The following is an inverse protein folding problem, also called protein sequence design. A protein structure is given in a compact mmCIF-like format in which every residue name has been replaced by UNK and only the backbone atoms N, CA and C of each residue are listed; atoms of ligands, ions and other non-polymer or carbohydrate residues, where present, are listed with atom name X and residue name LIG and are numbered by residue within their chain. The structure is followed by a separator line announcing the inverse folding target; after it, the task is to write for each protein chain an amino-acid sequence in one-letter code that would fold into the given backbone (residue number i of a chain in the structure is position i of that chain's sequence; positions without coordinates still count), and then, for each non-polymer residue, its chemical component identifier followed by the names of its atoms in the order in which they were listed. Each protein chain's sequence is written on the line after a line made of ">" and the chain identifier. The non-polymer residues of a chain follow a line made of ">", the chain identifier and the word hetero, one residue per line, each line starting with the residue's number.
data_IF_260666729211
#
_entry.id   IF_260666729211
#
_cell.length_a   1.000
_cell.length_b   1.000
_cell.length_c   1.000
_cell.angle_alpha   90.00
_cell.angle_beta   90.00
_cell.angle_gamma   90.00
#
_symmetry.space_group_name_H-M   'P 1'
#
loop_
_entity.id
_entity.type
_entity.pdbx_description
1 polymer ?
#
# COMPACT_ATOMS: atom_id res chain seq x y z
N UNK A 1 -7.99 68.11 -10.65
CA UNK A 1 -8.33 69.38 -10.56
C UNK A 1 -7.44 70.12 -9.60
N UNK A 2 -6.74 69.30 -8.53
CA UNK A 2 -6.29 70.12 -7.74
C UNK A 2 -4.89 70.39 -7.76
N UNK A 3 -3.88 71.22 -7.41
CA UNK A 3 -2.64 71.93 -7.57
C UNK A 3 -2.17 71.40 -6.59
N UNK A 4 -0.92 71.03 -7.08
CA UNK A 4 0.81 70.34 -6.36
C UNK A 4 1.34 71.02 -6.78
N UNK A 5 1.49 72.27 -5.78
CA UNK A 5 2.80 73.13 -6.13
C UNK A 5 3.61 72.64 -4.84
N UNK A 6 4.53 72.00 -5.78
CA UNK A 6 5.84 71.19 -4.40
C UNK A 6 6.71 72.83 -4.71
N UNK A 7 7.04 72.88 -3.33
CA UNK A 7 8.18 74.31 -2.83
C UNK A 7 9.24 73.23 -2.85
N UNK A 8 10.35 73.76 -3.75
CA UNK A 8 11.44 73.47 -4.27
C UNK A 8 12.13 74.08 -3.00
N UNK A 9 12.85 73.55 -2.17
CA UNK A 9 14.08 74.11 -1.06
C UNK A 9 14.82 73.85 -1.70
N UNK A 10 15.67 75.25 -1.48
CA UNK A 10 17.19 75.34 -2.07
C UNK A 10 18.09 74.81 -0.79
N UNK A 11 19.11 74.03 -0.94
CA UNK A 11 20.07 73.61 0.34
C UNK A 11 20.06 75.00 1.06
N UNK A 12 19.76 74.61 2.07
CA UNK A 12 20.25 75.64 3.20
C UNK A 12 22.12 75.72 4.02
N UNK A 13 22.70 76.12 3.50
CA UNK A 13 23.76 76.52 4.38
C UNK A 13 24.22 76.22 5.38
N UNK A 14 24.15 75.04 5.97
CA UNK A 14 24.50 74.35 7.05
C UNK A 14 25.14 75.81 7.63
N UNK A 15 24.99 76.66 8.87
CA UNK A 15 25.26 77.18 10.03
C UNK A 15 25.98 75.99 10.39
N UNK A 16 27.53 76.33 10.55
CA UNK A 16 28.42 74.97 10.71
C UNK A 16 28.64 76.02 12.38
N UNK A 17 28.41 74.87 13.03
CA UNK A 17 28.35 75.42 14.81
C UNK A 17 29.76 74.39 14.91
N UNK A 18 30.71 75.99 15.48
CA UNK A 18 32.20 75.75 15.71
C UNK A 18 32.52 75.00 17.08
N UNK A 19 31.55 75.51 18.24
CA UNK A 19 31.49 75.15 19.49
C UNK A 19 31.06 73.72 19.75
N UNK A 20 31.11 73.47 18.77
CA UNK A 20 30.28 71.45 18.21
C UNK A 20 31.71 70.72 17.56
N UNK A 21 32.44 71.61 16.78
CA UNK A 21 33.85 71.38 15.81
C UNK A 21 34.50 70.91 16.96
N UNK A 22 35.09 71.68 17.94
CA UNK A 22 35.94 72.31 19.00
C UNK A 22 35.57 71.07 19.93
N UNK A 23 34.65 71.21 20.52
CA UNK A 23 34.04 69.81 21.45
C UNK A 23 34.76 68.46 20.81
N UNK A 24 33.99 68.12 19.75
CA UNK A 24 34.18 66.58 19.09
C UNK A 24 36.05 67.04 19.02
N UNK A 25 36.70 67.47 18.02
CA UNK A 25 38.03 67.54 18.05
C UNK A 25 38.51 67.05 19.61
N UNK A 26 38.36 68.20 20.83
CA UNK A 26 38.94 67.77 22.00
C UNK A 26 38.59 66.47 22.51
N UNK A 27 37.49 66.11 21.99
CA UNK A 27 37.03 64.18 22.44
C UNK A 27 37.88 63.50 21.62
N UNK A 28 38.52 63.77 20.60
CA UNK A 28 39.01 62.38 19.49
C UNK A 28 40.37 63.24 20.17
N UNK A 29 41.09 64.26 20.65
CA UNK A 29 42.42 64.18 20.84
C UNK A 29 42.35 63.55 22.83
N UNK A 30 41.47 63.71 23.25
CA UNK A 30 41.33 62.88 24.32
C UNK A 30 41.46 61.75 24.19
N UNK A 31 40.41 60.85 23.54
CA UNK A 31 40.55 59.51 23.38
C UNK A 31 41.86 58.87 22.22
N UNK A 32 42.55 60.15 21.58
CA UNK A 32 43.22 59.35 21.00
C UNK A 32 44.82 59.39 22.11
N UNK A 33 44.54 60.55 22.69
CA UNK A 33 45.95 60.60 24.17
C UNK A 33 45.86 59.17 24.80
N UNK A 34 44.47 58.89 25.11
CA UNK A 34 44.37 57.83 26.47
C UNK A 34 44.79 56.41 25.47
N UNK A 35 44.51 56.24 23.71
CA UNK A 35 44.41 55.34 23.15
C UNK A 35 46.32 54.90 22.87
N UNK A 36 46.73 56.23 22.97
CA UNK A 36 48.08 56.12 22.73
C UNK A 36 49.37 55.56 24.16
N UNK A 37 49.01 56.16 24.99
CA UNK A 37 49.64 55.77 26.49
C UNK A 37 48.79 54.47 26.99
N UNK A 38 47.95 53.69 26.81
CA UNK A 38 47.18 52.09 26.48
C UNK A 38 48.54 51.55 25.87
N UNK A 39 48.65 51.93 24.46
CA UNK A 39 49.80 51.67 23.41
C UNK A 39 51.21 51.33 24.01
N UNK A 40 51.62 52.70 24.72
CA UNK A 40 53.28 52.32 24.58
C UNK A 40 53.31 51.80 26.29
N UNK A 41 52.17 51.90 27.04
CA UNK A 41 52.04 50.42 28.57
C UNK A 41 51.74 49.19 27.96
N UNK A 42 51.24 48.77 27.09
CA UNK A 42 51.31 47.58 26.29
C UNK A 42 53.07 47.07 25.71
N UNK A 43 53.96 47.92 25.00
CA UNK A 43 54.87 47.63 24.45
C UNK A 43 56.06 48.10 25.40
N UNK A 44 55.58 48.78 26.48
CA UNK A 44 56.71 48.58 27.60
C UNK A 44 56.24 47.22 28.31
N UNK A 45 55.11 46.61 28.63
CA UNK A 45 55.37 45.37 29.21
C UNK A 45 55.78 44.00 28.69
N UNK A 46 55.80 44.21 27.26
CA UNK A 46 55.88 43.28 26.47
C UNK A 46 57.29 43.31 26.13
N UNK A 47 57.88 44.63 26.28
CA UNK A 47 59.71 44.76 26.20
C UNK A 47 60.21 44.41 27.73
N UNK A 48 59.77 44.10 28.71
CA UNK A 48 60.51 44.04 30.10
C UNK A 48 59.75 42.53 30.49
N UNK A 49 59.29 41.42 29.42
CA UNK A 49 58.68 39.74 29.80
C UNK A 49 59.83 39.51 29.78
N UNK A 50 60.52 38.69 30.71
CA UNK A 50 61.73 37.98 30.76
C UNK A 50 61.80 36.93 29.95
N UNK A 51 60.41 36.05 29.47
CA UNK A 51 60.58 34.65 28.33
C UNK A 51 60.28 35.87 27.79
N UNK A 52 61.37 34.78 26.62
CA UNK A 52 61.89 34.98 24.76
C UNK A 52 60.70 35.15 24.26
N UNK A 53 59.93 33.35 24.38
CA UNK A 53 58.70 33.00 23.64
C UNK A 53 57.66 33.44 24.46
N UNK A 54 56.97 34.42 25.37
CA UNK A 54 56.28 34.86 25.53
C UNK A 54 55.99 36.36 25.16
N UNK A 55 57.30 36.66 24.87
CA UNK A 55 57.55 38.11 24.69
C UNK A 55 57.07 38.05 22.44
N UNK A 56 57.79 37.05 21.82
CA UNK A 56 57.42 36.65 20.77
C UNK A 56 55.96 36.44 20.26
N UNK A 57 55.04 35.76 21.20
CA UNK A 57 54.06 35.31 21.14
C UNK A 57 52.98 37.13 21.12
N UNK A 58 53.28 37.51 22.20
CA UNK A 58 52.98 39.02 22.40
C UNK A 58 52.82 40.14 21.33
N UNK A 59 53.69 39.84 20.59
CA UNK A 59 54.50 40.92 19.36
C UNK A 59 53.54 40.15 18.46
N UNK A 60 53.97 39.11 18.01
CA UNK A 60 53.14 38.37 16.87
C UNK A 60 51.63 38.19 16.77
N UNK A 61 50.85 38.75 18.03
CA UNK A 61 49.74 39.53 18.97
C UNK A 61 49.23 40.73 18.51
N UNK A 62 50.32 41.53 18.91
CA UNK A 62 49.82 43.18 18.34
C UNK A 62 49.86 43.29 16.48
N UNK A 63 51.39 42.19 16.22
CA UNK A 63 51.17 42.71 14.51
C UNK A 63 49.64 41.64 14.41
N UNK A 64 49.22 41.12 14.77
CA UNK A 64 47.88 40.18 14.22
C UNK A 64 46.51 41.51 14.30
N UNK A 65 47.09 42.72 15.44
CA UNK A 65 45.98 43.77 15.51
C UNK A 65 46.16 45.03 14.69
N UNK A 66 47.45 44.87 14.61
CA UNK A 66 47.88 46.20 13.34
C UNK A 66 46.82 45.84 11.99
N UNK A 67 46.33 44.65 11.90
CA UNK A 67 45.60 44.54 10.65
C UNK A 67 43.68 44.51 11.18
N UNK A 68 43.55 44.97 11.61
CA UNK A 68 42.00 45.16 12.12
C UNK A 68 41.36 46.42 11.74
N UNK A 69 40.02 45.97 11.72
CA UNK A 69 39.33 47.67 11.47
C UNK A 69 40.08 48.26 12.95
N UNK A 70 39.96 49.80 13.05
CA UNK A 70 40.37 50.87 14.30
C UNK A 70 39.81 50.53 15.22
N UNK A 71 38.15 50.18 15.18
CA UNK A 71 36.73 49.86 16.00
C UNK A 71 37.52 48.90 17.14
N UNK A 72 37.67 47.61 16.04
CA UNK A 72 38.27 46.36 16.89
C UNK A 72 39.56 46.52 17.60
N UNK A 73 40.35 47.23 17.24
CA UNK A 73 41.65 47.19 17.41
C UNK A 73 41.87 47.71 18.90
N UNK A 74 40.84 49.22 19.64
CA UNK A 74 41.11 49.58 21.03
C UNK A 74 40.62 48.13 21.90
N UNK A 75 39.55 47.62 21.72
CA UNK A 75 38.85 46.69 22.36
C UNK A 75 39.67 45.76 22.66
N UNK A 76 40.24 45.22 21.62
CA UNK A 76 41.29 44.39 21.70
C UNK A 76 42.83 44.69 22.19
N UNK A 77 43.38 45.71 22.41
CA UNK A 77 44.67 46.33 22.82
C UNK A 77 44.17 46.25 24.31
N UNK A 78 42.93 46.71 24.69
CA UNK A 78 42.65 46.82 26.33
C UNK A 78 42.67 45.39 26.57
N UNK A 79 41.98 44.41 25.97
CA UNK A 79 42.03 42.85 26.33
C UNK A 79 43.39 42.61 26.54
N UNK A 80 44.45 43.02 25.41
CA UNK A 80 45.45 42.19 25.93
C UNK A 80 46.56 42.58 27.04
N UNK A 81 45.71 43.93 27.30
CA UNK A 81 46.57 44.66 28.48
C UNK A 81 46.14 44.21 29.90
N UNK A 82 44.87 43.64 29.98
CA UNK A 82 44.39 43.48 30.79
C UNK A 82 45.28 41.54 31.34
N UNK A 83 45.26 41.26 30.13
CA UNK A 83 45.54 39.57 30.03
C UNK A 83 47.37 39.72 30.66
N UNK A 84 48.35 40.88 29.90
CA UNK A 84 49.42 40.66 30.87
C UNK A 84 49.72 41.10 31.92
N UNK A 85 48.55 41.93 32.24
CA UNK A 85 48.78 41.68 33.91
C UNK A 85 49.87 42.95 34.55
N UNK A 86 50.53 43.26 34.18
CA UNK A 86 51.88 43.75 34.94
C UNK A 86 51.99 45.37 33.94
N UNK A 87 51.16 46.24 34.72
CA UNK A 87 51.83 47.60 34.24
C UNK A 87 51.32 48.69 35.64
N UNK A 88 52.48 49.23 36.54
CA UNK A 88 51.86 50.47 36.77
C UNK A 88 51.94 51.39 35.89
N UNK A 89 50.78 52.62 35.33
CA UNK A 89 50.73 53.97 34.49
C UNK A 89 52.64 54.63 34.51
N UNK A 90 53.17 53.87 34.34
CA UNK A 90 54.78 54.60 34.41
C UNK A 90 55.30 54.54 32.44
N UNK A 91 54.66 55.92 32.45
CA UNK A 91 55.09 55.67 30.49
C UNK A 91 56.77 55.89 30.38
N UNK A 92 57.29 55.21 29.86
CA UNK A 92 58.60 55.40 29.59
C UNK A 92 58.87 56.75 28.98
N UNK A 93 60.01 57.66 29.27
CA UNK A 93 60.55 58.74 28.98
C UNK A 93 60.79 59.03 27.60
N UNK A 94 60.85 57.77 26.65
CA UNK A 94 61.28 57.61 25.62
C UNK A 94 60.29 58.20 24.45
N UNK A 95 59.13 58.29 25.19
CA UNK A 95 57.42 58.32 24.56
C UNK A 95 56.81 59.62 24.77
N UNK A 96 57.49 60.12 26.28
CA UNK A 96 57.04 61.37 26.59
C UNK A 96 57.09 62.45 25.74
N UNK A 97 58.28 62.68 24.72
CA UNK A 97 58.29 64.16 23.48
C UNK A 97 56.64 63.39 22.53
N UNK A 98 56.25 62.10 22.09
CA UNK A 98 55.19 61.77 21.43
C UNK A 98 53.78 62.54 22.47
N UNK A 99 53.60 62.23 23.81
CA UNK A 99 52.32 62.92 24.15
C UNK A 99 52.35 64.33 24.31
N UNK A 100 54.21 65.34 24.38
CA UNK A 100 54.03 66.63 24.25
C UNK A 100 53.75 67.11 23.08
N UNK A 101 54.13 66.34 22.03
CA UNK A 101 53.80 66.90 20.36
C UNK A 101 52.16 66.60 19.87
N UNK A 102 51.79 65.44 20.47
CA UNK A 102 50.02 65.26 20.87
C UNK A 102 49.39 66.84 21.61
N UNK A 103 49.89 66.97 23.05
CA UNK A 103 49.69 68.08 23.40
C UNK A 103 49.56 69.51 22.92
N UNK A 104 51.09 69.63 22.06
CA UNK A 104 51.50 70.66 21.31
C UNK A 104 50.48 70.87 20.24
N UNK A 105 50.13 69.90 19.25
CA UNK A 105 49.04 69.77 18.55
C UNK A 105 47.76 70.11 19.09
N UNK A 106 47.76 69.92 20.15
CA UNK A 106 46.50 70.38 21.18
C UNK A 106 46.30 71.48 21.26
N UNK A 107 47.44 72.50 21.65
CA UNK A 107 47.71 73.92 21.41
C UNK A 107 47.59 74.36 20.79
N UNK A 108 48.56 74.04 18.89
CA UNK A 108 49.05 74.34 18.25
C UNK A 108 47.71 74.07 16.75
N UNK A 109 46.43 73.28 17.66
CA UNK A 109 44.86 73.57 16.60
C UNK A 109 44.07 74.52 17.13
N UNK A 110 45.10 75.90 16.92
CA UNK A 110 44.10 77.31 16.88
C UNK A 110 43.28 76.73 15.65
N UNK A 111 41.90 76.06 16.03
CA UNK A 111 40.55 76.40 14.87
C UNK A 111 40.90 77.79 14.63
N UNK A 112 40.84 78.73 13.67
CA UNK A 112 40.85 79.79 13.70
C UNK A 112 39.76 80.38 14.12
N UNK A 113 39.34 80.36 15.21
CA UNK A 113 38.24 81.10 16.15
C UNK A 113 38.13 82.90 15.71
N UNK A 114 39.61 83.20 15.78
CA UNK A 114 39.60 84.29 15.22
C UNK A 114 39.37 84.82 13.84
N UNK A 115 40.05 83.82 12.73
CA UNK A 115 39.40 83.89 11.91
C UNK A 115 38.02 83.95 11.18
N UNK A 116 37.16 82.93 11.57
CA UNK A 116 36.43 82.97 10.86
C UNK A 116 34.69 83.77 11.49
N UNK A 117 35.38 84.55 12.63
CA UNK A 117 34.35 84.75 13.73
C UNK A 117 34.68 86.36 13.50
N UNK A 118 32.86 87.23 13.09
CA UNK A 118 32.81 88.46 12.43
C UNK A 118 32.79 89.62 13.03
N UNK A 119 33.65 88.88 14.42
CA UNK A 119 34.09 90.06 15.15
C UNK A 119 34.70 91.04 15.20
N UNK A 120 35.50 90.87 14.18
CA UNK A 120 36.63 92.02 14.47
C UNK A 120 36.87 92.49 12.62
N UNK A 121 36.00 92.42 12.09
CA UNK A 121 35.72 93.53 10.96
C UNK A 121 35.03 95.01 11.75
N UNK A 122 35.19 95.64 11.53
CA UNK A 122 34.98 97.37 11.92
C UNK A 122 34.03 97.42 10.86
N UNK A 123 32.72 96.43 10.69
CA UNK A 123 31.37 96.66 10.79
C UNK A 123 30.71 98.02 10.86
N UNK A 124 30.75 99.00 9.59
CA UNK A 124 30.03 99.74 10.06
C UNK A 124 28.60 99.84 10.81
N UNK A 125 28.04 101.16 11.45
CA UNK A 125 27.02 100.59 12.29
C UNK A 125 25.68 100.16 11.35
N UNK A 126 25.66 100.18 10.55
CA UNK A 126 24.43 99.23 9.62
C UNK A 126 24.26 98.50 9.54
N UNK A 127 25.57 97.81 9.44
CA UNK A 127 25.92 96.12 9.03
C UNK A 127 25.83 95.05 10.02
N UNK A 128 26.03 96.43 11.43
CA UNK A 128 25.67 95.58 12.64
C UNK A 128 24.10 95.33 13.29
N UNK A 129 23.09 96.74 12.96
CA UNK A 129 21.47 96.62 13.10
C UNK A 129 21.28 95.58 11.72
N UNK A 130 21.52 95.50 10.89
CA UNK A 130 21.18 94.57 10.12
C UNK A 130 20.81 92.82 10.40
N UNK A 131 22.36 92.31 11.15
CA UNK A 131 22.74 91.41 11.76
C UNK A 131 22.15 91.18 13.02
N UNK A 132 21.93 92.21 13.82
CA UNK A 132 21.00 92.14 15.15
C UNK A 132 19.77 91.93 14.61
N UNK A 133 18.93 92.42 14.03
CA UNK A 133 17.68 92.40 13.36
C UNK A 133 17.30 90.56 13.04
N UNK A 134 18.33 90.30 11.75
CA UNK A 134 18.18 89.46 11.09
C UNK A 134 18.27 88.05 12.13
N UNK A 135 19.35 88.32 13.28
CA UNK A 135 19.25 86.84 14.78
C UNK A 135 17.83 87.48 15.56
N UNK A 136 16.98 88.43 15.67
CA UNK A 136 15.98 88.43 16.02
C UNK A 136 14.75 87.87 15.29
N UNK A 137 15.31 88.19 14.05
CA UNK A 137 14.27 87.71 12.90
C UNK A 137 13.91 85.48 13.41
N UNK A 138 15.27 85.25 12.93
CA UNK A 138 15.63 83.57 13.06
C UNK A 138 15.29 83.31 14.39
N UNK A 139 15.42 83.98 15.63
CA UNK A 139 14.77 83.82 17.13
C UNK A 139 13.20 83.78 17.01
N UNK A 140 12.68 84.73 16.35
CA UNK A 140 11.01 84.41 16.45
C UNK A 140 10.82 83.62 15.48
N UNK A 141 11.50 83.26 14.70
CA UNK A 141 10.73 82.21 13.82
C UNK A 141 11.39 81.13 14.08
N UNK A 142 12.36 80.41 14.69
CA UNK A 142 12.59 79.34 15.23
C UNK A 142 11.72 78.90 16.77
N UNK A 143 11.27 80.24 17.42
CA UNK A 143 10.09 79.94 18.31
C UNK A 143 8.75 80.03 17.90
N UNK A 144 8.47 80.00 16.62
CA UNK A 144 7.45 79.89 15.98
C UNK A 144 7.32 77.96 15.24
N UNK A 145 8.57 78.06 15.11
CA UNK A 145 8.47 76.51 14.48
C UNK A 145 8.67 75.88 15.58
N UNK A 146 9.27 75.86 17.12
CA UNK A 146 9.33 75.27 18.25
C UNK A 146 7.19 74.79 18.84
N UNK A 147 6.89 76.15 18.41
CA UNK A 147 5.78 75.79 19.42
C UNK A 147 4.60 75.23 17.86
N UNK A 148 4.66 75.45 16.85
CA UNK A 148 4.25 74.35 15.90
C UNK A 148 4.64 72.89 15.87
N UNK A 149 5.56 72.93 16.74
CA UNK A 149 6.34 71.35 16.44
C UNK A 149 5.10 70.94 17.97
N UNK A 150 5.37 72.03 18.66
CA UNK A 150 4.75 71.14 20.14
C UNK A 150 3.46 71.02 19.93
N UNK A 151 2.40 72.13 19.49
CA UNK A 151 1.27 71.49 18.78
C UNK A 151 0.67 70.33 17.89
N UNK A 152 2.00 70.01 16.71
CA UNK A 152 1.71 68.92 16.08
C UNK A 152 2.14 67.42 17.40
N UNK A 153 3.26 67.58 18.08
CA UNK A 153 3.23 66.72 18.91
C UNK A 153 2.34 66.69 20.25
N UNK A 154 1.29 67.39 20.61
CA UNK A 154 0.31 67.25 20.98
C UNK A 154 -0.42 66.49 20.64
N UNK A 155 -1.13 67.13 18.99
CA UNK A 155 -2.14 66.30 18.04
C UNK A 155 -1.81 65.15 18.34
N UNK A 156 -0.45 64.69 17.99
CA UNK A 156 -0.12 63.19 18.05
C UNK A 156 -0.05 62.11 18.58
N UNK A 157 0.20 62.79 20.45
CA UNK A 157 -0.11 62.42 21.19
C UNK A 157 -1.52 61.89 22.05
N UNK A 158 -2.80 62.83 21.40
CA UNK A 158 -4.17 62.46 21.89
C UNK A 158 -4.38 61.77 20.74
N UNK A 159 -4.15 61.73 19.40
CA UNK A 159 -4.80 60.91 18.27
C UNK A 159 -3.79 59.23 18.98
N UNK A 160 -2.65 59.19 19.51
CA UNK A 160 -2.47 57.38 20.19
C UNK A 160 -3.44 57.18 21.32
N UNK A 161 -3.27 58.63 22.05
CA UNK A 161 -4.16 57.68 23.15
C UNK A 161 -5.86 57.24 22.72
N UNK A 162 -6.19 58.28 21.49
CA UNK A 162 -7.27 58.04 21.13
C UNK A 162 -7.60 56.41 20.07
N UNK A 163 -6.76 56.34 19.61
CA UNK A 163 -6.24 54.89 18.81
C UNK A 163 -6.45 54.06 20.14
N UNK A 164 -5.36 54.18 21.17
CA UNK A 164 -5.70 52.47 21.90
C UNK A 164 -6.49 52.80 22.34
N UNK A 165 -7.28 53.73 23.10
CA UNK A 165 -9.11 53.24 23.63
C UNK A 165 -9.74 52.82 22.76
N UNK A 166 -9.48 52.88 21.15
CA UNK A 166 -10.67 52.18 20.50
C UNK A 166 -10.68 50.90 20.55
N UNK A 167 -8.47 50.73 20.36
CA UNK A 167 -8.10 49.33 20.23
C UNK A 167 -8.66 48.58 21.40
N UNK A 168 -8.55 49.09 22.47
CA UNK A 168 -9.20 48.38 24.14
C UNK A 168 -10.68 48.03 23.94
N UNK A 169 -11.52 48.86 23.52
CA UNK A 169 -12.72 49.35 23.56
C UNK A 169 -13.05 47.98 21.95
N UNK A 170 -12.36 47.96 21.12
CA UNK A 170 -12.57 47.09 19.82
C UNK A 170 -12.39 45.66 20.46
N UNK A 171 -11.62 45.42 21.18
CA UNK A 171 -10.90 43.88 21.94
C UNK A 171 -11.85 43.19 22.93
N UNK A 172 -12.66 44.37 23.74
CA UNK A 172 -13.61 44.17 24.76
C UNK A 172 -14.94 43.64 23.85
N UNK A 173 -14.92 43.97 22.54
CA UNK A 173 -16.43 44.09 21.89
C UNK A 173 -16.27 42.96 21.32
N UNK A 174 -15.06 42.14 20.55
CA UNK A 174 -14.98 41.03 20.05
C UNK A 174 -14.55 40.12 21.09
N UNK A 175 -14.27 40.04 22.29
CA UNK A 175 -14.83 39.25 22.98
C UNK A 175 -15.78 38.87 23.44
N UNK A 176 -16.68 39.93 24.11
CA UNK A 176 -18.15 39.70 24.27
C UNK A 176 -19.02 39.23 23.33
N UNK A 177 -18.94 39.65 21.86
CA UNK A 177 -19.49 38.77 21.06
C UNK A 177 -18.71 37.33 20.85
N UNK A 178 -17.60 37.16 21.24
CA UNK A 178 -16.94 35.24 21.11
C UNK A 178 -17.91 34.79 22.53
N UNK A 179 -17.95 35.22 23.34
CA UNK A 179 -18.62 34.89 24.59
C UNK A 179 -19.77 34.70 24.71
N UNK A 180 -20.79 35.34 24.33
CA UNK A 180 -21.73 35.55 23.70
C UNK A 180 -22.33 34.05 22.63
N UNK A 181 -21.04 34.33 21.33
CA UNK A 181 -21.62 33.34 20.65
C UNK A 181 -21.19 31.80 21.24
N UNK A 182 -20.23 31.47 21.93
CA UNK A 182 -19.88 30.22 23.20
C UNK A 182 -21.19 30.00 23.65
N UNK A 183 -21.65 31.07 24.20
CA UNK A 183 -23.34 30.61 25.04
C UNK A 183 -24.15 29.64 24.23
N UNK A 184 -24.31 30.92 22.67
CA UNK A 184 -25.57 30.09 22.59
C UNK A 184 -25.07 28.69 21.53
N UNK A 185 -24.12 28.57 21.49
CA UNK A 185 -23.42 27.25 20.94
C UNK A 185 -23.27 25.85 22.08
N UNK A 186 -23.13 26.28 23.26
CA UNK A 186 -23.05 25.68 24.17
C UNK A 186 -24.64 24.85 24.55
N UNK A 187 -25.82 26.23 24.74
CA UNK A 187 -27.30 26.16 24.66
C UNK A 187 -27.94 25.03 23.34
N UNK A 188 -27.41 24.97 22.34
CA UNK A 188 -27.58 24.39 21.50
C UNK A 188 -27.24 22.97 21.39
N UNK A 189 -26.16 23.01 21.84
CA UNK A 189 -25.58 21.54 21.87
C UNK A 189 -26.17 20.67 23.14
N UNK A 190 -26.93 21.84 24.10
CA UNK A 190 -27.12 20.59 25.19
C UNK A 190 -28.75 20.58 24.64
N UNK A 191 -29.34 21.26 23.89
CA UNK A 191 -30.56 21.35 23.63
C UNK A 191 -30.40 19.73 22.42
N UNK A 192 -29.71 19.84 21.82
CA UNK A 192 -29.43 18.70 20.68
C UNK A 192 -29.11 17.13 21.27
N UNK A 193 -28.27 17.54 22.49
CA UNK A 193 -27.83 16.32 23.07
C UNK A 193 -29.11 15.80 23.79
N UNK A 194 -29.89 16.58 24.31
CA UNK A 194 -31.42 16.27 24.82
C UNK A 194 -31.92 15.17 24.39
N UNK A 195 -32.57 15.61 23.00
CA UNK A 195 -33.32 15.00 21.53
C UNK A 195 -32.86 13.71 21.35
N UNK A 196 -31.49 14.00 21.46
CA UNK A 196 -30.70 12.59 21.00
C UNK A 196 -30.71 11.21 21.83
N UNK A 197 -31.07 11.56 23.73
CA UNK A 197 -30.97 10.79 24.70
C UNK A 197 -32.53 10.46 24.50
N UNK A 198 -33.45 11.37 24.36
CA UNK A 198 -34.83 10.93 24.31
C UNK A 198 -35.29 10.50 23.16
N UNK A 199 -34.56 10.21 22.26
CA UNK A 199 -35.00 9.77 20.49
C UNK A 199 -33.77 8.05 20.75
N UNK A 200 -33.32 8.08 21.68
CA UNK A 200 -32.08 6.47 22.03
C UNK A 200 -33.22 5.88 23.02
N UNK A 201 -33.68 6.92 24.05
CA UNK A 201 -34.51 5.84 25.34
C UNK A 201 -35.81 5.75 24.28
N UNK A 202 -36.35 6.76 23.11
CA UNK A 202 -37.77 6.04 22.54
C UNK A 202 -37.56 4.50 21.47
N UNK A 203 -36.17 4.74 21.17
CA UNK A 203 -35.74 3.59 20.08
C UNK A 203 -35.65 2.28 20.69
N UNK A 204 -34.72 2.44 22.65
CA UNK A 204 -34.80 1.71 23.10
C UNK A 204 -36.10 0.89 23.99
N UNK A 205 -36.92 1.66 24.24
CA UNK A 205 -38.33 1.51 24.34
C UNK A 205 -39.32 1.08 23.53
N UNK A 206 -38.95 1.14 22.27
CA UNK A 206 -39.73 0.21 21.37
C UNK A 206 -39.17 -1.13 20.45
N UNK A 207 -37.47 -0.98 21.09
CA UNK A 207 -37.32 -2.53 21.22
C UNK A 207 -37.42 -3.67 22.16
N UNK A 208 -37.78 -3.00 23.09
CA UNK A 208 -37.99 -3.64 24.72
C UNK A 208 -39.67 -3.96 24.68
N UNK A 209 -40.69 -3.08 23.61
CA UNK A 209 -41.69 -3.26 23.42
C UNK A 209 -41.56 -4.12 22.43
N UNK A 210 -41.18 -4.30 21.24
CA UNK A 210 -40.94 -5.40 20.35
C UNK A 210 -40.95 -6.64 20.58
N UNK A 211 -39.66 -6.83 21.52
CA UNK A 211 -38.82 -7.97 22.23
C UNK A 211 -40.09 -8.37 23.48
N UNK A 212 -40.92 -7.81 23.70
CA UNK A 212 -42.31 -8.13 24.88
C UNK A 212 -43.35 -8.91 23.91
N UNK A 213 -43.29 -8.66 22.79
CA UNK A 213 -44.52 -9.09 22.18
C UNK A 213 -44.41 -10.28 22.10
N UNK A 214 -45.28 -11.07 22.24
CA UNK A 214 -45.86 -12.55 22.28
C UNK A 214 -45.77 -12.50 20.90
N UNK A 215 -46.51 -12.24 19.53
CA UNK A 215 -46.42 -12.31 18.61
C UNK A 215 -44.94 -12.65 17.76
N UNK A 216 -44.34 -11.73 17.96
CA UNK A 216 -42.46 -11.26 17.61
C UNK A 216 -41.87 -13.14 18.00
N UNK A 217 -42.11 -13.04 19.58
CA UNK A 217 -41.76 -13.99 19.71
C UNK A 217 -41.72 -15.53 19.07
N UNK A 218 -43.18 -15.64 18.57
CA UNK A 218 -43.78 -16.67 18.28
C UNK A 218 -43.48 -16.58 16.95
N UNK A 219 -43.53 -15.99 16.03
CA UNK A 219 -42.42 -15.74 14.72
C UNK A 219 -41.32 -15.87 14.50
N UNK A 220 -40.62 -15.25 15.70
CA UNK A 220 -38.62 -15.63 15.47
C UNK A 220 -39.08 -17.20 16.11
N UNK A 221 -39.35 -18.03 16.54
CA UNK A 221 -39.66 -19.48 17.26
C UNK A 221 -40.68 -19.97 16.15
N UNK A 222 -41.25 -20.18 15.23
CA UNK A 222 -41.69 -20.47 13.95
C UNK A 222 -40.71 -20.48 12.47
N UNK A 223 -39.68 -19.27 12.39
CA UNK A 223 -39.02 -19.45 11.82
C UNK A 223 -37.92 -20.05 11.86
N UNK A 224 -37.37 -20.63 13.63
CA UNK A 224 -36.33 -21.11 13.48
C UNK A 224 -37.11 -22.80 13.92
N UNK A 225 -38.11 -22.88 13.88
CA UNK A 225 -38.64 -24.65 13.66
C UNK A 225 -38.46 -24.79 12.20
N UNK A 226 -38.94 -23.59 11.81
CA UNK A 226 -38.82 -24.31 9.62
C UNK A 226 -37.29 -24.25 9.42
N UNK A 227 -36.37 -23.53 9.52
CA UNK A 227 -35.17 -23.42 9.78
C UNK A 227 -34.49 -24.92 10.42
N UNK A 228 -34.22 -25.17 11.33
CA UNK A 228 -34.41 -27.07 12.04
C UNK A 228 -34.93 -27.74 11.03
N UNK A 229 -36.26 -27.69 10.99
CA UNK A 229 -36.97 -28.65 9.63
C UNK A 229 -36.24 -28.53 8.11
N UNK A 230 -35.68 -27.15 7.85
CA UNK A 230 -34.89 -27.78 6.33
C UNK A 230 -33.69 -28.19 6.53
N UNK A 231 -32.85 -28.18 7.95
CA UNK A 231 -31.09 -28.30 7.81
C UNK A 231 -31.41 -30.17 8.13
N UNK A 232 -32.77 -30.42 8.86
CA UNK A 232 -32.99 -32.09 8.71
C UNK A 232 -33.04 -32.89 7.90
N UNK A 233 -33.70 -32.15 6.74
CA UNK A 233 -33.87 -32.58 5.11
C UNK A 233 -32.72 -32.48 4.86
N UNK A 234 -32.06 -31.10 4.58
CA UNK A 234 -30.85 -31.43 3.86
C UNK A 234 -30.20 -32.53 4.34
N UNK A 235 -29.67 -32.67 5.48
CA UNK A 235 -28.81 -33.74 6.05
C UNK A 235 -29.34 -35.04 5.40
N UNK A 236 -30.31 -35.73 5.67
CA UNK A 236 -31.35 -36.74 4.80
C UNK A 236 -31.14 -36.87 3.18
N UNK A 237 -31.31 -35.76 2.41
CA UNK A 237 -30.90 -36.06 1.21
C UNK A 237 -29.60 -35.91 1.43
N UNK A 238 -28.67 -35.47 1.79
CA UNK A 238 -27.13 -35.48 1.48
C UNK A 238 -26.70 -37.38 1.86
N UNK A 239 -27.66 -38.00 2.59
CA UNK A 239 -27.35 -39.49 3.06
C UNK A 239 -27.41 -40.05 2.16
N UNK A 240 -29.00 -39.95 1.56
CA UNK A 240 -29.26 -40.67 0.55
C UNK A 240 -28.71 -40.70 -0.46
N UNK A 241 -27.95 -39.36 -1.08
CA UNK A 241 -27.15 -39.27 -2.37
C UNK A 241 -26.43 -39.96 -1.98
N UNK A 242 -25.27 -39.72 -0.64
CA UNK A 242 -24.00 -41.01 -0.22
C UNK A 242 -24.71 -42.24 -0.78
N UNK A 243 -25.94 -42.92 -0.07
CA UNK A 243 -26.02 -44.02 -0.50
C UNK A 243 -26.20 -44.40 -1.53
N UNK A 244 -26.95 -43.45 -2.24
CA UNK A 244 -27.04 -44.09 -3.91
C UNK A 244 -25.79 -44.00 -4.58
N UNK A 245 -25.07 -43.21 -4.00
CA UNK A 245 -23.68 -43.30 -5.08
C UNK A 245 -22.64 -44.31 -4.40
N UNK A 246 -23.14 -44.67 -2.96
CA UNK A 246 -22.32 -46.03 -2.92
C UNK A 246 -22.91 -47.39 -3.37
N UNK A 247 -24.27 -47.03 -3.67
CA UNK A 247 -25.04 -48.55 -4.26
C UNK A 247 -24.76 -48.68 -5.90
N UNK A 248 -24.52 -47.42 -6.59
CA UNK A 248 -24.28 -47.22 -7.77
C UNK A 248 -22.99 -47.28 -8.13
N UNK A 249 -21.96 -46.47 -7.24
CA UNK A 249 -20.54 -46.78 -8.01
C UNK A 249 -19.73 -48.54 -7.02
N UNK A 250 -20.51 -49.18 -6.47
CA UNK A 250 -19.98 -50.53 -5.87
C UNK A 250 -20.94 -51.55 -6.99
N UNK A 251 -19.94 -52.23 -7.82
CA UNK A 251 -20.54 -53.48 -8.30
C UNK A 251 -21.02 -54.24 -7.82
N UNK A 252 -22.63 -54.47 -8.04
CA UNK A 252 -23.87 -55.05 -7.44
C UNK A 252 -23.04 -56.63 -7.32
N UNK A 253 -22.60 -57.07 -5.90
CA UNK A 253 -22.29 -58.23 -5.34
C UNK A 253 -22.55 -59.46 -5.78
N UNK A 254 -24.23 -59.71 -6.27
CA UNK A 254 -25.08 -60.77 -6.60
C UNK A 254 -24.96 -60.75 -8.70
N UNK A 255 -24.25 -59.81 -9.04
CA UNK A 255 -24.14 -59.48 -9.95
C UNK A 255 -22.00 -59.83 -10.74
N UNK A 256 -21.52 -59.77 -9.83
CA UNK A 256 -20.04 -60.21 -9.46
C UNK A 256 -20.15 -61.72 -9.41
N UNK A 257 -20.91 -62.42 -8.52
CA UNK A 257 -21.03 -63.88 -8.29
C UNK A 257 -22.48 -64.52 -9.62
N UNK A 258 -23.19 -63.76 -10.03
CA UNK A 258 -23.21 -64.37 -11.47
C UNK A 258 -22.65 -64.04 -12.57
N UNK A 259 -21.57 -62.99 -12.66
CA UNK A 259 -20.73 -63.30 -13.72
C UNK A 259 -19.84 -64.05 -13.52
N UNK A 260 -18.72 -63.93 -11.83
CA UNK A 260 -18.46 -65.86 -11.74
C UNK A 260 -19.08 -66.92 -12.43
N UNK A 261 -20.17 -67.16 -12.08
CA UNK A 261 -20.79 -68.65 -12.12
C UNK A 261 -21.01 -68.65 -13.72
N UNK A 262 -21.66 -67.39 -14.32
CA UNK A 262 -21.50 -67.65 -15.97
C UNK A 262 -20.29 -68.08 -16.45
N UNK A 263 -18.73 -67.21 -16.31
CA UNK A 263 -17.76 -67.44 -16.81
C UNK A 263 -17.05 -69.12 -16.45
N UNK A 264 -17.45 -69.50 -14.66
CA UNK A 264 -17.33 -70.99 -15.06
C UNK A 264 -18.69 -72.09 -15.52
N UNK A 265 -19.85 -71.39 -15.97
CA UNK A 265 -20.21 -72.54 -16.82
C UNK A 265 -20.06 -72.33 -18.32
N UNK A 266 -19.34 -71.68 -18.44
CA UNK A 266 -19.07 -71.41 -19.94
C UNK A 266 -17.64 -72.14 -19.61
N UNK A 267 -16.34 -72.13 -18.48
CA UNK A 267 -15.31 -73.49 -18.90
C UNK A 267 -16.04 -74.38 -18.55
N UNK A 268 -16.91 -75.10 -17.75
CA UNK A 268 -17.43 -76.26 -17.82
C UNK A 268 -18.12 -76.75 -19.17
N UNK A 269 -18.85 -75.96 -19.96
CA UNK A 269 -19.22 -76.28 -20.99
C UNK A 269 -18.42 -76.70 -21.91
N UNK A 270 -17.56 -75.90 -22.40
CA UNK A 270 -16.25 -76.46 -23.21
C UNK A 270 -15.71 -77.90 -22.89
N UNK A 271 -15.20 -77.67 -21.30
CA UNK A 271 -13.80 -79.06 -20.74
C UNK A 271 -15.04 -79.81 -20.86
N UNK A 272 -16.34 -79.81 -20.31
CA UNK A 272 -16.90 -81.32 -19.94
C UNK A 272 -18.16 -81.58 -21.25
N UNK A 273 -19.03 -80.60 -21.30
CA UNK A 273 -20.45 -80.88 -21.85
C UNK A 273 -20.01 -81.21 -23.27
N UNK A 274 -19.52 -80.27 -24.35
CA UNK A 274 -19.03 -80.15 -25.56
C UNK A 274 -18.11 -81.44 -26.38
N UNK A 275 -17.03 -82.06 -25.21
CA UNK A 275 -16.69 -82.78 -25.34
C UNK A 275 -17.12 -84.32 -25.22
N UNK A 276 -18.09 -84.61 -24.24
CA UNK A 276 -19.41 -85.55 -23.86
C UNK A 276 -20.07 -85.30 -25.19
N UNK A 277 -20.53 -84.85 -25.57
CA UNK A 277 -21.21 -84.45 -26.71
C UNK A 277 -20.65 -84.85 -28.05
N UNK A 278 -19.62 -84.25 -28.04
CA UNK A 278 -18.88 -85.01 -29.74
C UNK A 278 -18.35 -86.87 -29.06
N UNK A 279 -18.81 -87.13 -28.00
CA UNK A 279 -18.27 -89.06 -27.74
C UNK A 279 -19.57 -88.92 -28.30
N UNK A 280 -20.68 -88.79 -27.17
CA UNK A 280 -22.05 -89.01 -27.73
C UNK A 280 -22.40 -89.26 -29.05
N UNK A 281 -22.32 -88.04 -30.68
CA UNK A 281 -22.40 -88.25 -31.36
C UNK A 281 -21.75 -89.00 -32.14
N UNK A 282 -20.01 -89.44 -31.85
CA UNK A 282 -19.29 -90.32 -32.06
C UNK A 282 -19.88 -91.74 -32.23
N UNK A 283 -20.49 -92.13 -30.54
CA UNK A 283 -20.73 -93.49 -30.55
C UNK A 283 -22.38 -93.81 -31.25
N UNK A 284 -22.82 -92.72 -31.39
CA UNK A 284 -24.39 -92.84 -31.92
C UNK A 284 -23.95 -92.96 -33.33
N UNK A 285 -23.26 -92.39 -34.83
CA UNK A 285 -22.81 -92.30 -35.48
C UNK A 285 -22.19 -94.10 -35.32
N UNK A 286 -21.35 -94.52 -34.80
CA UNK A 286 -21.35 -96.13 -34.91
C UNK A 286 -21.98 -96.93 -34.49
N UNK A 287 -22.90 -96.76 -33.56
CA UNK A 287 -23.87 -97.78 -33.30
C UNK A 287 -25.10 -97.84 -34.87
N UNK A 288 -25.42 -96.82 -34.97
CA UNK A 288 -25.99 -96.68 -36.66
C UNK A 288 -25.46 -97.57 -37.77
N UNK A 289 -24.12 -97.05 -37.73
CA UNK A 289 -23.42 -98.33 -39.08
C UNK A 289 -23.31 -99.91 -38.12
N UNK A 290 -23.65 -100.26 -37.74
CA UNK A 290 -23.38 -101.44 -36.87
C UNK A 290 -24.68 -102.01 -37.27
N UNK A 291 -25.92 -101.10 -36.36
CA UNK A 291 -27.52 -101.59 -37.15
C UNK A 291 -27.66 -101.18 -38.70
N UNK A 292 -27.27 -100.64 -39.38
CA UNK A 292 -26.61 -100.89 -40.91
C UNK A 292 -26.62 -102.30 -41.45
N UNK A 293 -25.10 -102.05 -41.07
CA UNK A 293 -24.61 -103.45 -41.42
C UNK A 293 -25.28 -105.12 -40.90
N UNK A 294 -26.09 -105.28 -39.68
CA UNK A 294 -26.77 -106.18 -39.08
C UNK A 294 -28.01 -105.74 -40.09
N UNK A 295 -28.59 -104.90 -40.54
CA UNK A 295 -29.82 -105.20 -41.45
C UNK A 295 -29.44 -105.79 -42.94
N UNK A 296 -27.96 -105.21 -43.22
CA UNK A 296 -27.45 -105.98 -45.04
C UNK A 296 -27.34 -106.85 -44.77
N UNK A 297 -26.49 -107.60 -43.81
CA UNK A 297 -26.50 -108.75 -43.13
C UNK A 297 -27.75 -109.96 -43.59
N UNK A 298 -28.85 -109.04 -43.09
CA UNK A 298 -30.05 -110.36 -42.72
C UNK A 298 -30.84 -110.19 -44.14
N UNK A 299 -30.46 -109.05 -45.10
CA UNK A 299 -31.25 -109.06 -46.03
C UNK A 299 -30.47 -109.50 -47.33
N UNK A 300 -29.34 -109.52 -46.70
CA UNK A 300 -28.43 -110.66 -47.40
C UNK A 300 -28.71 -112.86 -47.12
N UNK A 301 -29.05 -112.65 -45.88
CA UNK A 301 -29.51 -113.63 -46.03
C UNK A 301 -30.82 -114.25 -45.96
N UNK A 302 -31.84 -113.44 -46.17
CA UNK A 302 -32.72 -113.33 -47.36
C UNK A 302 -32.98 -113.56 -48.72
N UNK A 303 -31.80 -113.00 -49.31
CA UNK A 303 -31.83 -112.99 -50.65
C UNK A 303 -30.78 -114.42 -51.19
N UNK A 304 -29.74 -114.71 -50.16
CA UNK A 304 -29.86 -116.29 -50.39
C UNK A 304 -30.63 -117.51 -50.29
N UNK A 305 -31.57 -117.22 -48.95
CA UNK A 305 -32.68 -118.26 -48.62
C UNK A 305 -33.73 -117.93 -49.93
N UNK A 306 -34.19 -116.94 -50.70
CA UNK A 306 -34.77 -116.79 -51.83
C UNK A 306 -34.15 -117.40 -53.10
N UNK A 307 -33.10 -117.40 -53.20
CA UNK A 307 -32.63 -118.12 -54.35
C UNK A 307 -32.49 -119.39 -54.42
N UNK A 308 -32.08 -120.09 -53.15
CA UNK A 308 -32.21 -121.46 -52.75
C UNK A 308 -33.65 -121.70 -53.21
N UNK A 309 -34.87 -120.68 -52.58
CA UNK A 309 -36.10 -121.62 -52.74
C UNK A 309 -36.56 -121.40 -54.49
N UNK A 310 -35.92 -120.39 -55.12
CA UNK A 310 -35.97 -120.39 -56.87
C UNK A 310 -35.27 -121.42 -57.12
N UNK A 311 -34.16 -121.84 -56.82
CA UNK A 311 -33.30 -122.89 -57.53
C UNK A 311 -34.27 -124.50 -57.17
N UNK A 312 -34.28 -124.18 -55.59
CA UNK A 312 -35.44 -125.92 -55.53
C UNK A 312 -36.47 -125.49 -56.19
N UNK A 313 -37.20 -124.76 -56.20
CA UNK A 313 -38.58 -124.78 -57.72
C UNK A 313 -38.08 -125.40 -58.64
N UNK A 314 -37.08 -124.43 -59.42
CA UNK A 314 -37.11 -124.33 -60.77
C UNK A 314 -36.55 -126.69 -60.85
N UNK A 315 -35.79 -126.76 -59.92
CA UNK A 315 -35.20 -128.05 -59.52
C UNK A 315 -36.42 -129.39 -59.42
N UNK A 316 -37.47 -129.00 -58.74
CA UNK A 316 -38.77 -129.67 -58.54
C UNK A 316 -39.61 -129.79 -59.76
N UNK A 317 -39.39 -128.73 -60.49
CA UNK A 317 -40.21 -128.31 -61.78
C UNK A 317 -39.54 -129.20 -62.72
N UNK A 318 -38.58 -129.57 -62.89
CA UNK A 318 -37.55 -130.42 -63.70
C UNK A 318 -37.31 -131.93 -63.41
N UNK A 319 -37.46 -132.60 -62.34
CA UNK A 319 -37.63 -133.79 -61.64
C UNK A 319 -39.59 -133.89 -62.23
N UNK A 320 -40.61 -133.25 -61.87
CA UNK A 320 -41.80 -133.42 -62.09
C UNK A 320 -41.96 -133.53 -63.50
N UNK A 321 -40.89 -132.71 -64.92
CA UNK A 321 -41.18 -132.76 -65.97
C UNK A 321 -40.62 -134.10 -66.40
N UNK A 322 -39.64 -134.60 -65.67
CA UNK A 322 -39.14 -136.17 -65.70
C UNK A 322 -39.48 -137.28 -65.56
N UNK A 323 -40.58 -137.04 -64.63
CA UNK A 323 -41.69 -138.31 -63.92
C UNK A 323 -43.15 -138.49 -64.55
N UNK A 324 -43.59 -137.15 -65.33
CA UNK A 324 -43.89 -136.83 -66.60
C UNK A 324 -43.82 -137.51 -67.72
N UNK A 325 -42.42 -137.47 -68.27
CA UNK A 325 -41.68 -137.92 -69.04
C UNK A 325 -41.45 -139.57 -69.00
N UNK A 326 -41.46 -140.04 -67.71
CA UNK A 326 -41.28 -141.78 -67.62
C UNK A 326 -42.91 -141.91 -67.49
N UNK A 327 -44.13 -141.09 -67.17
CA UNK A 327 -45.02 -141.43 -67.35
C UNK A 327 -45.66 -141.49 -68.51
N UNK A 328 -45.62 -140.83 -69.79
CA UNK A 328 -45.60 -140.92 -71.06
C UNK A 328 -45.03 -142.15 -71.82
N UNK A 329 -44.03 -142.42 -71.45
CA UNK A 329 -43.11 -143.37 -72.07
C UNK A 329 -43.38 -144.63 -71.29
N UNK A 330 -44.84 -144.90 -70.40
CA UNK A 330 -45.27 -146.20 -69.71
C UNK A 330 -46.59 -146.52 -70.76
N UNK A 331 -47.07 -144.92 -70.72
CA UNK A 331 -48.53 -145.16 -71.39
C UNK A 331 -48.14 -145.35 -73.15
N UNK A 332 -47.23 -145.18 -73.80
CA UNK A 332 -46.31 -145.25 -75.07
C UNK A 332 -46.50 -146.77 -75.32
N UNK A 333 -46.06 -147.37 -74.43
CA UNK A 333 -45.72 -148.89 -74.13
C UNK A 333 -47.11 -149.70 -74.31
N UNK A 334 -48.29 -149.45 -73.35
CA UNK A 334 -49.33 -150.17 -73.56
C UNK A 334 -50.28 -149.74 -74.88
N UNK A 335 -50.23 -148.62 -75.82
CA UNK A 335 -50.70 -148.46 -77.15
C UNK A 335 -50.06 -149.58 -78.15
N UNK A 336 -48.80 -149.43 -78.06
CA UNK A 336 -48.07 -150.58 -78.70
C UNK A 336 -48.96 -152.05 -78.51
N UNK A 337 -48.71 -152.18 -77.43
CA UNK A 337 -49.28 -153.84 -77.06
C UNK A 337 -50.95 -154.29 -77.24
N UNK A 338 -51.25 -152.76 -77.48
CA UNK A 338 -53.12 -152.67 -77.38
C UNK A 338 -53.12 -152.90 -79.29
N UNK A 339 -52.04 -152.40 -80.06
CA UNK A 339 -52.15 -152.91 -81.35
C UNK A 339 -51.69 -154.17 -82.07
N UNK A 340 -50.98 -154.83 -81.18
CA UNK A 340 -50.51 -156.51 -81.48
C UNK A 340 -51.98 -157.33 -80.75
N UNK A 341 -52.03 -156.82 -80.10
CA UNK A 341 -53.52 -157.56 -79.38
C UNK A 341 -55.01 -157.64 -80.23
N UNK A 342 -54.86 -156.67 -81.47
CA UNK A 342 -55.87 -156.80 -81.73
C UNK A 342 -55.88 -157.37 -83.53
N UNK A 343 -54.49 -157.96 -84.09
CA UNK A 343 -54.06 -158.59 -85.02
C UNK A 343 -54.70 -160.53 -84.52
N UNK A 344 -54.75 -160.81 -83.51
CA UNK A 344 -54.99 -161.65 -83.08
C UNK A 344 -56.78 -162.55 -83.01
N UNK A 345 -57.36 -161.43 -83.20
CA UNK A 345 -58.67 -161.62 -83.52
C UNK A 345 -59.49 -161.08 -84.68
N UNK A 346 -58.93 -161.46 -85.92
CA UNK A 346 -59.65 -161.59 -87.27
C UNK A 346 -58.85 -161.99 -88.15
#
# INVERSE_FOLDING_TARGET
>A
MENITAAVSQPNIKTFDFELRKKWIDLIVDELEDNLQLFFCLVNSIQNLRHSQAREESWTEIYKLSKLEPIDLIDRLKSLHTKLGFCRYEIPDKYEYILREVQRLRRMLPIEIETLLPYKRLRTQDEKLQWITNILVTKTKIQSLRNKIQTTQSATEEMKQETVTLIDGSSDEIQQIIDESQQVLIELKHAEDLKFADLQNETSRKTLDLGSLTEYHNLVNEHDQKRRKITKLTVQLQLWIKQYDKFVGEPIKELQELEEEVDQFEGWKETVYDPQMERYEALKASVDQFESELIEEQVGMFRIAHAARIIQRGWRRVLEKRKRKKKNRKKGKRKGMARVAKIKRK
#
